data_IF_625095528329
#
_entry.id   IF_625095528329
#
_cell.length_a   1.000
_cell.length_b   1.000
_cell.length_c   1.000
_cell.angle_alpha   90.00
_cell.angle_beta   90.00
_cell.angle_gamma   90.00
#
_symmetry.space_group_name_H-M   'P 1'
#
loop_
_entity.id
_entity.type
_entity.pdbx_description
1 polymer ?
#
# COMPACT_ATOMS: atom_id res chain seq x y z
N UNK A 1 -6.10 -0.59 -28.42
CA UNK A 1 -5.43 -0.08 -27.35
C UNK A 1 -6.59 0.59 -26.40
N UNK A 2 -6.26 -0.41 -25.13
CA UNK A 2 -7.61 0.18 -24.44
C UNK A 2 -6.92 -0.20 -22.07
N UNK A 3 -5.58 -0.16 -22.54
CA UNK A 3 -4.88 0.12 -21.30
C UNK A 3 -5.43 0.76 -20.00
N UNK A 4 -5.90 2.01 -21.00
CA UNK A 4 -6.36 3.08 -20.14
C UNK A 4 -8.00 2.83 -19.82
N UNK A 5 -8.53 1.74 -20.42
CA UNK A 5 -9.63 1.42 -19.50
C UNK A 5 -9.49 0.28 -18.69
N UNK A 6 -8.40 -0.12 -18.39
CA UNK A 6 -8.18 -1.08 -17.36
C UNK A 6 -7.20 -0.78 -16.28
N UNK A 7 -7.07 0.27 -16.07
CA UNK A 7 -6.76 1.57 -15.13
C UNK A 7 -8.08 2.28 -14.53
N UNK A 8 -9.04 2.40 -15.35
CA UNK A 8 -10.15 3.21 -14.81
C UNK A 8 -10.17 2.33 -13.47
N UNK A 9 -9.86 2.90 -12.13
CA UNK A 9 -9.66 2.72 -11.05
C UNK A 9 -10.36 3.66 -10.55
N UNK A 10 -11.90 3.22 -10.97
CA UNK A 10 -12.53 4.52 -9.83
C UNK A 10 -12.20 4.10 -8.46
N UNK A 11 -12.18 5.13 -8.06
CA UNK A 11 -11.52 5.60 -6.69
C UNK A 11 -12.55 4.18 -5.62
N UNK A 12 -11.69 3.51 -5.66
CA UNK A 12 -11.64 2.71 -4.57
C UNK A 12 -11.72 3.64 -2.97
N UNK A 13 -13.03 3.51 -2.96
CA UNK A 13 -13.67 4.59 -2.13
C UNK A 13 -13.65 4.08 -0.75
N UNK A 14 -12.67 3.86 -0.36
CA UNK A 14 -12.46 3.86 1.36
C UNK A 14 -12.75 5.18 1.73
N UNK A 15 -14.10 4.88 2.01
CA UNK A 15 -15.24 5.37 2.65
C UNK A 15 -15.22 5.47 3.93
N UNK A 16 -13.84 4.55 4.29
CA UNK A 16 -13.45 4.10 6.07
C UNK A 16 -12.67 5.63 6.47
N UNK A 17 -12.83 6.51 6.09
CA UNK A 17 -11.81 7.72 6.17
C UNK A 17 -12.51 8.81 7.02
N UNK A 18 -13.78 8.62 7.70
CA UNK A 18 -14.64 9.90 8.11
C UNK A 18 -14.61 10.07 9.80
N UNK A 19 -14.67 9.15 10.18
CA UNK A 19 -15.06 9.79 11.80
C UNK A 19 -14.23 9.13 13.28
N UNK A 20 -12.90 8.81 13.28
CA UNK A 20 -11.76 8.96 13.79
C UNK A 20 -10.29 8.52 13.15
N UNK A 21 -9.32 9.53 13.55
CA UNK A 21 -7.84 8.90 12.56
C UNK A 21 -7.41 7.67 13.38
N UNK A 22 -7.74 7.57 15.10
CA UNK A 22 -7.24 6.75 15.63
C UNK A 22 -8.05 5.39 15.71
N UNK A 23 -9.02 5.28 15.54
CA UNK A 23 -10.18 4.17 15.56
C UNK A 23 -10.19 3.72 14.11
N UNK A 24 -9.66 4.39 12.93
CA UNK A 24 -9.27 3.29 11.99
C UNK A 24 -7.63 2.74 11.87
N UNK A 25 -6.82 3.94 11.89
CA UNK A 25 -5.14 2.66 12.48
C UNK A 25 -5.52 1.21 13.49
N UNK A 26 -6.73 1.76 14.45
CA UNK A 26 -7.00 0.62 15.24
C UNK A 26 -7.43 -0.82 14.66
N UNK A 27 -8.50 -0.31 13.90
CA UNK A 27 -8.78 -1.37 13.23
C UNK A 27 -8.09 -1.97 11.87
N UNK A 28 -7.41 -0.96 11.24
CA UNK A 28 -6.07 -1.38 10.17
C UNK A 28 -5.33 -2.38 11.03
N UNK A 29 -4.66 -2.04 12.22
CA UNK A 29 -4.04 -3.07 12.80
C UNK A 29 -4.59 -4.21 13.27
N UNK A 30 -6.03 -4.09 13.80
CA UNK A 30 -6.47 -5.72 14.14
C UNK A 30 -6.94 -6.30 13.27
N UNK A 31 -7.43 -5.63 11.89
CA UNK A 31 -7.73 -6.54 10.66
C UNK A 31 -6.33 -6.98 10.08
N UNK A 32 -4.95 -7.03 10.14
CA UNK A 32 -3.46 -7.20 10.35
C UNK A 32 -3.40 -8.11 10.71
N UNK A 33 -3.94 -8.03 12.46
CA UNK A 33 -3.34 -9.60 13.14
C UNK A 33 -4.01 -10.21 12.38
N UNK A 34 -5.68 -10.44 12.27
CA UNK A 34 -6.65 -11.40 12.39
C UNK A 34 -6.10 -11.92 11.39
N UNK A 35 -5.97 -11.09 9.61
CA UNK A 35 -5.71 -11.76 9.05
C UNK A 35 -4.00 -12.29 8.48
N UNK A 36 -3.22 -11.60 9.03
CA UNK A 36 -1.47 -12.50 9.20
C UNK A 36 -2.01 -13.87 10.47
N UNK A 37 -2.72 -13.69 11.05
CA UNK A 37 -2.72 -15.01 11.90
C UNK A 37 -3.87 -16.38 11.35
N UNK A 38 -4.78 -15.85 10.30
CA UNK A 38 -5.67 -16.25 8.93
C UNK A 38 -4.51 -17.21 8.03
N UNK A 39 -3.62 -15.96 7.56
CA UNK A 39 -3.18 -16.44 6.48
C UNK A 39 -1.73 -17.48 6.98
N UNK A 40 -1.20 -17.38 8.16
CA UNK A 40 0.04 -18.06 9.04
C UNK A 40 -0.80 -19.48 8.97
N UNK A 41 -1.90 -19.41 9.53
CA UNK A 41 -2.09 -21.27 9.77
C UNK A 41 -2.74 -21.86 8.58
N UNK A 42 -3.23 -20.49 7.28
CA UNK A 42 -3.21 -22.23 5.87
C UNK A 42 -1.78 -21.83 4.90
N UNK A 43 -0.76 -21.26 5.67
CA UNK A 43 0.65 -20.93 4.72
C UNK A 43 2.14 -20.81 4.91
N UNK A 44 1.49 -21.47 6.58
CA UNK A 44 2.52 -20.73 7.45
C UNK A 44 3.91 -19.48 7.03
N UNK A 45 4.92 -19.36 7.21
CA UNK A 45 5.84 -18.51 7.07
C UNK A 45 5.23 -17.37 5.71
N UNK A 46 4.90 -18.19 4.80
CA UNK A 46 4.64 -17.37 3.56
C UNK A 46 3.68 -16.63 3.57
N UNK A 47 2.57 -17.45 4.04
CA UNK A 47 1.32 -16.37 4.15
C UNK A 47 1.47 -15.16 5.03
N UNK A 48 2.56 -14.86 6.18
CA UNK A 48 2.58 -13.96 7.24
C UNK A 48 3.24 -12.91 6.14
N UNK A 49 4.44 -13.28 5.30
CA UNK A 49 4.90 -12.46 4.29
C UNK A 49 3.80 -11.87 3.40
N UNK A 50 2.58 -12.53 2.20
CA UNK A 50 2.13 -12.24 2.06
C UNK A 50 1.04 -11.04 2.63
N UNK A 51 0.27 -11.29 3.56
CA UNK A 51 -0.18 -10.79 5.05
C UNK A 51 0.65 -9.33 4.53
N UNK A 52 1.81 -9.46 5.14
CA UNK A 52 2.83 -8.40 5.35
C UNK A 52 3.17 -6.94 3.95
N UNK A 53 3.21 -7.81 3.31
CA UNK A 53 3.00 -7.31 1.61
C UNK A 53 1.51 -6.64 1.63
N UNK A 54 0.65 -7.17 0.85
CA UNK A 54 -0.90 -6.67 1.04
C UNK A 54 -0.73 -5.37 2.14
N UNK A 55 -0.62 -5.75 3.32
CA UNK A 55 -1.05 -4.33 4.12
C UNK A 55 -0.32 -3.68 4.18
N UNK A 56 1.35 -3.34 3.96
CA UNK A 56 2.26 -2.21 4.02
C UNK A 56 2.43 -1.66 2.20
N UNK A 57 1.68 -2.23 1.24
CA UNK A 57 1.33 -1.90 0.22
C UNK A 57 0.26 -0.89 0.23
N UNK A 58 -1.02 -1.01 1.07
CA UNK A 58 -2.20 -0.23 1.28
C UNK A 58 -1.37 1.05 1.90
N UNK A 59 -0.83 1.14 2.80
CA UNK A 59 -0.83 1.97 3.94
C UNK A 59 0.50 3.20 2.53
N UNK A 60 1.34 2.03 2.35
CA UNK A 60 2.38 3.06 1.37
C UNK A 60 1.83 3.49 0.08
N UNK A 61 0.59 2.74 -0.41
CA UNK A 61 -0.01 3.42 -1.87
C UNK A 61 -0.78 4.62 -1.37
N UNK A 62 -1.87 4.26 -0.54
CA UNK A 62 -2.79 5.73 0.32
C UNK A 62 -1.32 6.96 0.55
N UNK A 63 -0.16 6.68 0.99
CA UNK A 63 0.75 8.02 1.12
C UNK A 63 0.87 8.58 0.05
N UNK A 64 1.25 7.45 -0.84
CA UNK A 64 1.87 8.01 -2.20
C UNK A 64 0.70 8.45 -3.41
N UNK A 65 -0.53 8.25 -2.92
CA UNK A 65 -2.03 8.80 -3.50
C UNK A 65 -2.37 10.14 -2.95
N UNK A 66 -1.79 10.18 -1.56
CA UNK A 66 -1.84 11.59 -0.77
C UNK A 66 -0.37 13.15 -1.30
N UNK A 67 0.82 11.93 -1.77
CA UNK A 67 1.57 13.05 -1.89
C UNK A 67 1.26 13.15 -3.55
N UNK A 68 0.98 12.34 -5.03
CA UNK A 68 0.42 12.57 -6.28
C UNK A 68 -0.94 13.70 -6.25
N UNK A 69 -1.40 14.26 -5.13
CA UNK A 69 -2.78 15.24 -4.91
C UNK A 69 -1.93 16.05 -4.49
N UNK A 70 -1.13 16.47 -3.27
CA UNK A 70 -0.23 17.82 -2.77
C UNK A 70 0.67 18.60 -4.42
N UNK A 71 0.21 19.84 -3.81
CA UNK A 71 0.81 20.83 -4.72
C UNK A 71 2.07 20.62 -4.81
N UNK A 72 2.82 20.60 -3.91
CA UNK A 72 4.23 20.25 -3.78
C UNK A 72 4.51 19.06 -4.55
N UNK A 73 3.92 18.42 -4.97
CA UNK A 73 4.46 17.33 -5.85
C UNK A 73 4.15 17.58 -7.61
N UNK A 74 2.64 18.38 -7.88
CA UNK A 74 2.40 18.56 -8.82
C UNK A 74 3.24 19.63 -9.49
N UNK A 75 3.79 20.96 -8.61
CA UNK A 75 4.59 21.89 -8.77
C UNK A 75 6.18 21.54 -9.49
N UNK A 76 6.06 20.64 -8.68
CA UNK A 76 7.57 19.63 -8.74
C UNK A 76 7.60 18.99 -10.24
N UNK A 77 6.59 18.51 -10.59
CA UNK A 77 6.87 17.59 -11.46
C UNK A 77 6.03 17.95 -12.78
N UNK A 78 5.69 18.89 -12.70
CA UNK A 78 5.65 19.81 -13.70
C UNK A 78 4.36 19.57 -13.39
N UNK A 79 2.85 20.72 -14.02
CA UNK A 79 1.79 21.12 -13.93
C UNK A 79 0.58 20.12 -15.48
N UNK A 80 1.46 19.77 -16.43
CA UNK A 80 1.59 19.48 -17.93
C UNK A 80 0.80 18.05 -17.59
N UNK A 81 1.30 17.36 -16.53
CA UNK A 81 1.19 15.71 -15.85
C UNK A 81 0.31 15.38 -15.78
N UNK A 82 -1.05 14.44 -16.76
CA UNK A 82 -2.49 14.03 -16.03
C UNK A 82 -2.21 13.46 -14.97
N UNK A 83 -3.68 13.76 -14.22
CA UNK A 83 -3.62 13.10 -12.95
C UNK A 83 -3.45 11.30 -13.18
N UNK A 84 -4.08 10.63 -14.07
CA UNK A 84 -3.50 9.34 -13.92
C UNK A 84 -2.37 9.20 -14.12
N UNK A 85 -2.10 9.81 -14.82
CA UNK A 85 -0.11 9.54 -14.72
C UNK A 85 0.61 9.33 -13.90
N UNK A 86 -0.10 10.89 -12.63
CA UNK A 86 0.46 10.64 -11.67
C UNK A 86 0.74 9.43 -10.73
N UNK A 87 -1.12 8.92 -10.68
CA UNK A 87 -1.49 7.55 -10.10
C UNK A 87 -0.18 6.72 -10.60
N UNK A 88 -0.13 6.55 -11.79
CA UNK A 88 0.61 5.45 -11.99
C UNK A 88 2.17 5.28 -11.76
N UNK A 89 2.93 6.80 -11.49
CA UNK A 89 3.83 7.21 -11.27
C UNK A 89 3.79 6.13 -9.57
N UNK A 90 3.21 7.17 -9.16
CA UNK A 90 3.14 6.71 -7.26
C UNK A 90 2.70 5.32 -6.83
N UNK A 91 1.80 4.24 -7.97
CA UNK A 91 1.63 2.90 -8.55
C UNK A 91 2.89 2.07 -8.07
N UNK A 92 3.62 2.35 -8.92
CA UNK A 92 5.09 2.26 -9.43
C UNK A 92 6.22 2.38 -8.17
N UNK A 93 5.77 3.54 -7.95
CA UNK A 93 6.99 3.88 -6.34
C UNK A 93 6.57 2.95 -5.39
N UNK A 94 4.99 3.20 -5.09
CA UNK A 94 4.62 2.23 -4.05
C UNK A 94 4.95 0.59 -3.57
N UNK A 95 4.93 0.18 -4.89
CA UNK A 95 5.20 -1.27 -5.38
C UNK A 95 7.01 -1.36 -5.39
N UNK A 96 7.55 -0.82 -5.59
CA UNK A 96 8.83 -0.86 -5.15
C UNK A 96 9.27 -0.61 -4.01
N UNK A 97 8.93 0.48 -3.33
CA UNK A 97 8.81 0.68 -0.86
C UNK A 97 8.21 -0.83 -0.78
N UNK A 98 7.17 -1.07 -1.37
CA UNK A 98 6.60 -1.93 -0.55
C UNK A 98 7.44 -3.37 -0.72
N UNK A 99 7.88 -3.74 -2.34
CA UNK A 99 9.15 -4.72 -1.95
C UNK A 99 9.91 -4.76 -0.66
N UNK A 100 10.71 -3.65 -1.13
CA UNK A 100 11.91 -3.64 -0.45
C UNK A 100 11.63 -3.72 0.83
N UNK A 101 10.42 -2.94 1.83
CA UNK A 101 10.25 -2.84 3.13
C UNK A 101 10.13 -4.61 3.63
N UNK A 102 8.94 -5.46 2.62
CA UNK A 102 9.04 -6.59 2.81
C UNK A 102 10.35 -7.35 2.68
N UNK A 103 11.22 -7.37 1.87
CA UNK A 103 12.58 -7.56 2.30
C UNK A 103 13.54 -7.73 2.94
N UNK A 104 13.06 -6.34 3.85
CA UNK A 104 14.05 -6.00 4.63
C UNK A 104 13.14 -6.52 6.36
N UNK A 105 11.69 -6.92 6.40
CA UNK A 105 11.12 -8.14 7.10
C UNK A 105 11.28 -8.97 7.24
N UNK A 106 11.75 -9.93 5.69
CA UNK A 106 11.49 -10.75 5.73
C UNK A 106 13.37 -11.32 6.44
N UNK A 107 14.52 -10.36 6.03
CA UNK A 107 15.51 -10.59 6.44
C UNK A 107 15.72 -10.32 7.93
N UNK A 108 15.15 -9.69 8.72
CA UNK A 108 14.82 -9.54 10.37
C UNK A 108 14.23 -11.26 10.99
N UNK A 109 13.21 -11.76 10.12
CA UNK A 109 12.92 -12.88 10.74
C UNK A 109 13.35 -13.72 10.74
N UNK A 110 13.94 -13.96 9.37
CA UNK A 110 15.10 -14.96 8.95
C UNK A 110 16.93 -14.66 9.93
N UNK A 111 16.74 -13.98 10.50
CA UNK A 111 17.84 -13.64 11.11
C UNK A 111 17.78 -14.03 12.83
N UNK A 112 16.03 -14.29 12.65
CA UNK A 112 16.22 -14.87 14.32
C UNK A 112 16.44 -16.30 14.56
N UNK A 113 16.36 -17.04 13.27
CA UNK A 113 16.21 -18.19 13.32
C UNK A 113 17.99 -18.90 13.69
N UNK A 114 18.74 -18.45 14.10
CA UNK A 114 19.82 -18.47 14.02
C UNK A 114 20.89 -18.56 15.49
#
# INVERSE_FOLDING_TARGET
>A
MNIAKLFNIEKLNLILLKDSKISFYLLYIISFLILAFVFFQTFGIKGLQIANFIFSFVMLFELCIKIAESDRFINWIGDGLDKSIRYLIMFVISLNATYFFTRITLQIIESQVI
#
